data_IF_672412509500
#
_entry.id   IF_672412509500
#
_cell.length_a   1.000
_cell.length_b   1.000
_cell.length_c   1.000
_cell.angle_alpha   90.00
_cell.angle_beta   90.00
_cell.angle_gamma   90.00
#
_symmetry.space_group_name_H-M   'P 1'
#
loop_
_entity.id
_entity.type
_entity.pdbx_description
1 polymer ?
#
# COMPACT_ATOMS: atom_id res chain seq x y z
N UNK A 1 19.57 -14.55 14.01
CA UNK A 1 20.72 -13.65 14.20
C UNK A 1 20.44 -12.03 13.19
N UNK A 2 20.48 -11.09 13.96
CA UNK A 2 20.30 -9.98 13.05
C UNK A 2 21.06 -9.29 11.89
N UNK A 3 20.96 -9.30 11.03
CA UNK A 3 21.75 -8.52 9.74
C UNK A 3 20.47 -7.72 9.21
N UNK A 4 19.68 -6.88 9.78
CA UNK A 4 19.20 -5.68 9.50
C UNK A 4 20.21 -4.34 9.08
N UNK A 5 20.42 -4.15 8.01
CA UNK A 5 21.49 -3.15 7.45
C UNK A 5 21.01 -2.16 7.88
N UNK A 6 21.36 -0.82 8.05
CA UNK A 6 20.82 0.38 8.19
C UNK A 6 20.79 1.36 7.23
N UNK A 7 19.87 1.43 6.24
CA UNK A 7 19.83 2.37 5.53
C UNK A 7 19.43 3.57 5.94
N UNK A 8 20.42 4.53 5.85
CA UNK A 8 20.52 6.08 6.63
C UNK A 8 19.55 6.12 5.23
N UNK A 9 18.46 6.64 5.43
CA UNK A 9 17.33 7.94 4.64
C UNK A 9 18.25 9.23 5.08
N UNK A 10 18.68 9.77 3.98
CA UNK A 10 19.34 11.36 3.84
C UNK A 10 18.16 12.33 4.31
N UNK A 11 18.84 13.37 4.92
CA UNK A 11 18.41 14.59 5.81
C UNK A 11 17.28 15.14 4.61
N UNK A 12 17.14 15.27 3.52
CA UNK A 12 16.05 15.65 1.89
C UNK A 12 15.50 14.57 2.01
N UNK A 13 15.51 13.51 2.28
CA UNK A 13 14.17 12.06 2.18
C UNK A 13 14.67 11.80 0.64
N UNK A 14 16.20 12.05 0.01
CA UNK A 14 15.57 10.93 -1.28
C UNK A 14 16.68 9.71 -0.69
N UNK A 15 16.40 8.56 -1.31
CA UNK A 15 16.62 7.40 -1.37
C UNK A 15 17.02 7.00 -2.17
N UNK A 16 18.81 6.10 -2.07
CA UNK A 16 19.52 5.86 -3.30
C UNK A 16 18.88 4.22 -4.42
N UNK A 17 18.66 4.73 -5.32
CA UNK A 17 17.75 3.87 -6.04
C UNK A 17 18.43 2.45 -5.93
N UNK A 18 19.93 2.38 -5.89
CA UNK A 18 20.75 1.04 -6.05
C UNK A 18 20.67 -0.01 -4.97
N UNK A 19 21.09 0.63 -3.76
CA UNK A 19 21.03 0.06 -2.48
C UNK A 19 19.38 -0.89 -2.26
N UNK A 20 18.41 0.12 -2.23
CA UNK A 20 17.02 -0.51 -2.23
C UNK A 20 16.91 -1.80 -3.06
N UNK A 21 17.27 -1.85 -4.14
CA UNK A 21 17.12 -3.13 -5.24
C UNK A 21 18.29 -4.16 -5.06
N UNK A 22 18.94 -4.03 -4.15
CA UNK A 22 20.31 -5.31 -3.76
C UNK A 22 19.32 -5.73 -2.78
N UNK A 23 18.87 -5.37 -1.84
CA UNK A 23 18.68 -5.84 -0.52
C UNK A 23 17.13 -6.74 -0.81
N UNK A 24 16.27 -6.36 -1.38
CA UNK A 24 14.94 -6.77 -1.83
C UNK A 24 14.86 -8.23 -2.81
N UNK A 25 16.40 -8.02 -3.39
CA UNK A 25 16.53 -9.58 -4.26
C UNK A 25 17.05 -10.64 -3.03
N UNK A 26 17.85 -10.49 -2.17
CA UNK A 26 18.22 -11.43 -1.40
C UNK A 26 16.97 -12.04 -0.45
N UNK A 27 16.11 -11.34 -0.52
CA UNK A 27 15.15 -11.34 0.36
C UNK A 27 14.27 -12.32 -0.43
N UNK A 28 13.81 -12.28 -1.36
CA UNK A 28 12.58 -12.77 -2.34
C UNK A 28 13.61 -14.40 -2.99
N UNK A 29 15.02 -14.40 -2.91
CA UNK A 29 15.72 -15.62 -3.61
C UNK A 29 15.35 -16.78 -2.99
N UNK A 30 14.66 -17.18 -2.05
CA UNK A 30 14.67 -18.02 -1.27
C UNK A 30 12.90 -19.14 -1.59
N UNK A 31 12.68 -18.65 -2.37
CA UNK A 31 10.78 -19.36 -2.73
C UNK A 31 10.89 -19.61 -4.20
N UNK A 32 10.81 -20.95 -4.12
CA UNK A 32 10.64 -21.99 -5.54
C UNK A 32 9.82 -21.17 -6.89
N UNK A 33 10.73 -21.16 -7.67
CA UNK A 33 9.80 -20.67 -8.82
C UNK A 33 8.50 -21.19 -9.40
N UNK A 34 7.67 -20.58 -10.28
CA UNK A 34 6.26 -20.88 -11.20
C UNK A 34 6.84 -20.38 -12.35
N UNK A 35 6.32 -21.41 -13.26
CA UNK A 35 7.02 -21.17 -14.66
C UNK A 35 7.14 -19.62 -15.42
N UNK A 36 7.83 -18.81 -15.94
CA UNK A 36 7.62 -17.73 -17.24
C UNK A 36 7.16 -17.77 -17.91
N UNK A 37 5.88 -17.20 -18.36
CA UNK A 37 4.76 -17.28 -19.36
C UNK A 37 5.76 -15.34 -19.95
N UNK A 38 6.65 -16.05 -21.08
CA UNK A 38 7.07 -15.18 -22.22
C UNK A 38 5.60 -14.76 -23.30
N UNK A 39 5.13 -13.50 -23.31
CA UNK A 39 4.57 -12.78 -24.05
C UNK A 39 5.57 -11.75 -24.81
N UNK A 40 5.61 -11.70 -26.42
CA UNK A 40 5.94 -10.88 -26.79
C UNK A 40 4.92 -9.76 -26.87
N UNK A 41 5.06 -8.66 -26.25
CA UNK A 41 4.34 -7.09 -26.22
C UNK A 41 5.03 -6.41 -27.14
N UNK A 42 3.71 -5.93 -28.14
CA UNK A 42 3.95 -4.78 -29.07
C UNK A 42 4.09 -3.34 -28.20
N UNK A 43 5.74 -3.04 -29.00
CA UNK A 43 5.65 -1.85 -28.48
C UNK A 43 4.94 -0.25 -28.96
N UNK A 44 4.61 -0.16 -27.76
CA UNK A 44 3.33 0.93 -27.76
C UNK A 44 4.50 2.23 -26.81
N UNK A 45 4.56 3.00 -26.69
CA UNK A 45 5.42 4.32 -26.20
C UNK A 45 5.38 3.81 -24.71
N UNK A 46 5.51 3.51 -23.95
CA UNK A 46 5.48 3.32 -22.40
C UNK A 46 5.79 4.66 -21.49
N UNK A 47 4.47 5.07 -21.30
CA UNK A 47 4.86 5.88 -19.89
C UNK A 47 4.92 5.00 -19.08
N UNK A 48 6.24 5.04 -18.48
CA UNK A 48 6.39 4.48 -17.06
C UNK A 48 5.70 4.57 -15.68
N UNK A 49 4.76 3.58 -15.59
CA UNK A 49 3.74 4.23 -14.63
C UNK A 49 4.45 3.76 -13.33
N UNK A 50 4.51 4.70 -12.35
CA UNK A 50 5.21 4.73 -10.88
C UNK A 50 3.82 4.95 -10.23
N UNK A 51 4.50 3.63 -9.11
CA UNK A 51 3.67 3.05 -8.04
C UNK A 51 4.70 3.41 -6.72
N UNK A 52 3.96 4.23 -5.60
CA UNK A 52 4.16 3.78 -4.52
C UNK A 52 3.22 3.43 -3.57
N UNK A 53 4.31 2.17 -2.46
CA UNK A 53 3.95 1.71 -1.71
C UNK A 53 3.82 2.02 -0.27
N UNK A 54 3.17 2.36 0.64
CA UNK A 54 3.03 2.84 1.95
C UNK A 54 2.93 1.81 3.16
N UNK A 55 3.49 1.32 3.90
CA UNK A 55 3.62 0.23 4.81
C UNK A 55 3.45 0.62 5.59
N UNK A 56 1.88 1.13 6.05
CA UNK A 56 1.46 1.48 7.52
C UNK A 56 2.32 1.83 8.15
N UNK A 57 2.40 2.33 9.33
CA UNK A 57 2.62 2.39 10.81
C UNK A 57 4.51 2.52 10.75
N UNK A 58 4.81 1.43 11.31
CA UNK A 58 6.63 1.66 11.75
C UNK A 58 6.94 1.90 12.99
N UNK A 59 8.65 1.90 13.27
CA UNK A 59 9.25 2.32 14.44
C UNK A 59 8.59 2.18 15.85
N UNK A 60 7.95 3.31 16.52
CA UNK A 60 7.42 2.99 17.92
C UNK A 60 6.04 3.06 17.28
N UNK A 61 5.37 3.15 16.60
CA UNK A 61 4.01 3.13 16.21
C UNK A 61 3.39 1.04 15.91
N UNK A 62 3.39 0.54 16.20
CA UNK A 62 3.11 -0.83 16.20
C UNK A 62 1.86 -1.12 15.52
N UNK A 63 0.58 -0.04 15.21
CA UNK A 63 -0.38 -0.19 14.58
C UNK A 63 -1.41 -1.05 15.39
N UNK A 64 -2.53 -1.60 14.92
CA UNK A 64 -2.74 -2.93 15.26
C UNK A 64 -1.86 -4.08 16.14
N UNK A 65 -2.85 -4.75 16.94
CA UNK A 65 -1.68 -5.41 17.77
C UNK A 65 -2.42 -6.89 18.40
N UNK A 66 -2.12 -8.20 17.95
CA UNK A 66 -2.46 -9.26 18.13
C UNK A 66 -1.48 -10.48 18.80
N UNK A 67 -1.50 -10.03 20.36
CA UNK A 67 -0.26 -10.61 20.98
C UNK A 67 0.87 -10.31 20.58
N UNK A 68 1.91 -11.08 20.34
CA UNK A 68 3.06 -10.55 19.82
C UNK A 68 3.15 -10.02 18.17
N UNK A 69 1.79 -9.98 17.18
CA UNK A 69 1.71 -9.99 16.18
C UNK A 69 1.43 -8.22 16.14
N UNK A 70 2.08 -7.53 15.30
CA UNK A 70 2.01 -6.08 14.99
C UNK A 70 1.96 -6.14 13.55
N UNK A 71 0.56 -5.24 13.44
CA UNK A 71 -0.16 -4.96 12.10
C UNK A 71 1.82 -4.05 10.92
N UNK A 72 2.64 -3.42 11.21
CA UNK A 72 3.69 -2.77 11.38
C UNK A 72 3.95 -3.79 9.98
N UNK A 73 4.56 -5.04 11.01
CA UNK A 73 5.21 -5.93 10.37
C UNK A 73 4.75 -6.95 9.08
N UNK A 74 2.87 -6.77 9.79
CA UNK A 74 2.37 -7.39 7.97
C UNK A 74 2.49 -6.57 7.01
N UNK A 75 2.20 -5.07 7.17
CA UNK A 75 1.87 -4.60 6.24
C UNK A 75 3.33 -4.06 5.63
N UNK A 76 4.28 -4.58 6.30
CA UNK A 76 6.03 -4.34 5.44
C UNK A 76 5.87 -5.61 4.68
N UNK A 77 5.60 -6.45 5.16
CA UNK A 77 5.16 -7.78 4.24
C UNK A 77 5.24 -7.62 2.92
N UNK A 78 3.75 -7.13 3.35
CA UNK A 78 2.57 -7.25 2.05
C UNK A 78 3.14 -6.29 0.94
N UNK A 79 3.58 -5.59 1.59
CA UNK A 79 4.47 -4.15 0.51
C UNK A 79 5.40 -4.77 0.22
N UNK A 80 6.57 -5.48 0.61
CA UNK A 80 7.13 -6.54 -0.45
C UNK A 80 6.85 -7.26 -1.35
N UNK A 81 5.43 -8.30 -0.78
CA UNK A 81 5.08 -8.94 -1.86
C UNK A 81 4.72 -7.98 -3.22
N UNK A 82 3.72 -7.62 -2.96
CA UNK A 82 3.20 -6.82 -3.94
C UNK A 82 4.38 -5.88 -5.15
N UNK A 83 5.40 -5.45 -4.20
CA UNK A 83 6.71 -4.35 -5.29
C UNK A 83 7.09 -5.98 -5.77
N UNK A 84 7.73 -7.02 -5.36
CA UNK A 84 7.87 -7.98 -5.82
C UNK A 84 7.20 -8.59 -7.09
N UNK A 85 5.67 -8.38 -7.18
CA UNK A 85 5.26 -8.69 -8.32
C UNK A 85 4.71 -7.36 -9.50
N UNK A 86 4.16 -6.58 -8.77
CA UNK A 86 4.84 -5.37 -9.65
C UNK A 86 5.60 -4.88 -10.57
N UNK A 87 7.08 -5.57 -10.16
CA UNK A 87 8.27 -5.28 -10.71
C UNK A 87 8.15 -6.17 -11.60
N UNK A 88 7.51 -7.29 -12.25
CA UNK A 88 7.37 -8.57 -12.67
C UNK A 88 6.96 -7.36 -14.41
N UNK A 89 6.03 -6.19 -14.25
CA UNK A 89 5.83 -5.81 -15.28
C UNK A 89 6.68 -4.78 -16.00
N UNK A 90 6.49 -4.80 -17.51
CA UNK A 90 7.24 -3.66 -17.86
C UNK A 90 6.60 -2.71 -18.07
N UNK A 91 7.12 -1.63 -17.81
CA UNK A 91 6.70 -0.11 -17.29
C UNK A 91 6.62 0.23 -16.52
N UNK A 92 6.78 -0.35 -15.16
CA UNK A 92 5.95 -0.35 -13.83
C UNK A 92 7.75 0.23 -13.38
N UNK A 93 7.33 1.14 -12.05
CA UNK A 93 8.48 1.21 -10.81
C UNK A 93 7.35 1.38 -9.93
N UNK A 94 8.38 0.56 -9.32
CA UNK A 94 7.65 1.13 -7.63
C UNK A 94 8.56 1.69 -6.82
N UNK A 95 8.36 2.30 -5.66
CA UNK A 95 9.09 2.68 -4.69
C UNK A 95 8.21 2.58 -3.17
N UNK A 96 9.10 2.69 -2.35
CA UNK A 96 8.49 2.35 -0.89
C UNK A 96 8.63 3.62 0.18
N UNK A 97 7.31 3.93 0.78
CA UNK A 97 7.77 5.62 1.81
C UNK A 97 8.58 5.00 2.79
N UNK A 98 8.99 3.53 3.36
CA UNK A 98 9.93 3.24 4.15
C UNK A 98 10.70 1.64 3.73
N UNK A 99 11.61 1.82 3.92
CA UNK A 99 12.42 0.09 3.46
C UNK A 99 12.71 -0.81 4.82
N UNK A 100 13.07 0.44 6.26
CA UNK A 100 12.91 -0.69 7.28
C UNK A 100 11.79 -0.42 7.68
N UNK A 101 12.01 -0.28 9.60
CA UNK A 101 11.27 -0.36 10.94
C UNK A 101 11.36 1.24 11.22
N UNK A 102 11.06 1.88 10.10
CA UNK A 102 11.10 3.54 10.91
C UNK A 102 9.72 4.06 10.54
N UNK A 103 9.28 5.19 10.81
CA UNK A 103 7.50 5.88 10.29
C UNK A 103 7.76 7.47 10.22
N UNK A 104 7.63 7.53 9.31
CA UNK A 104 7.57 8.57 8.44
C UNK A 104 6.13 9.40 8.69
N UNK A 105 6.43 10.63 8.96
CA UNK A 105 4.70 11.58 9.20
C UNK A 105 3.87 11.15 7.79
N UNK A 106 2.66 10.86 7.78
CA UNK A 106 1.78 11.02 6.75
C UNK A 106 2.27 11.95 5.67
N UNK A 107 2.80 13.63 5.97
CA UNK A 107 2.68 14.31 4.93
C UNK A 107 4.35 13.91 4.35
N UNK A 108 5.45 13.44 5.37
CA UNK A 108 6.64 12.74 4.52
C UNK A 108 6.08 11.30 3.80
N UNK A 109 5.04 10.62 4.10
CA UNK A 109 4.98 9.89 3.18
C UNK A 109 4.07 10.36 1.33
N UNK A 110 2.95 11.27 1.77
CA UNK A 110 2.97 11.63 0.77
C UNK A 110 3.41 12.72 -0.38
N UNK A 111 4.50 13.36 0.50
CA UNK A 111 5.58 13.90 -0.13
C UNK A 111 6.52 13.03 -1.01
N UNK A 112 6.90 11.42 -0.15
CA UNK A 112 8.06 10.84 -1.29
C UNK A 112 7.12 10.76 -2.42
N UNK A 113 5.50 10.15 -2.26
CA UNK A 113 4.89 9.86 -3.44
C UNK A 113 5.02 11.03 -4.46
N UNK A 114 5.01 12.21 -4.21
CA UNK A 114 4.86 13.07 -5.01
C UNK A 114 6.32 13.50 -5.62
N UNK A 115 7.57 13.48 -4.76
CA UNK A 115 8.61 13.38 -5.17
C UNK A 115 9.22 12.37 -5.98
N UNK A 116 8.47 11.49 -6.22
CA UNK A 116 8.86 10.77 -7.51
C UNK A 116 7.60 10.31 -8.50
N UNK A 117 7.27 11.62 -8.65
CA UNK A 117 5.80 11.35 -9.64
C UNK A 117 4.85 10.12 -9.65
N UNK A 118 4.69 9.75 -8.11
CA UNK A 118 3.47 8.67 -8.13
C UNK A 118 2.28 9.00 -9.22
N UNK A 119 1.92 8.03 -9.96
CA UNK A 119 0.66 7.76 -10.27
C UNK A 119 -0.37 7.52 -9.30
N UNK A 120 0.18 6.75 -8.26
CA UNK A 120 -1.01 6.02 -7.38
C UNK A 120 -0.26 6.10 -5.90
N UNK A 121 -0.45 6.07 -5.06
CA UNK A 121 0.12 5.80 -4.03
C UNK A 121 -0.85 4.84 -3.16
N UNK A 122 -0.33 3.63 -2.50
CA UNK A 122 -1.32 2.35 -1.91
C UNK A 122 -0.83 2.26 -0.51
N UNK A 123 -1.15 2.70 0.41
CA UNK A 123 -1.12 2.31 1.83
C UNK A 123 -1.73 0.97 1.99
N UNK A 124 -1.20 0.25 2.47
CA UNK A 124 -1.14 -1.09 2.84
C UNK A 124 -1.59 -0.77 4.42
N UNK A 125 -2.35 -1.47 5.09
CA UNK A 125 -2.90 -1.79 6.84
C UNK A 125 -3.45 -2.93 6.52
N UNK A 126 -3.53 -3.42 8.02
CA UNK A 126 -4.79 -4.51 8.45
C UNK A 126 -6.03 -3.70 9.19
N UNK A 127 -7.18 -4.20 9.29
CA UNK A 127 -8.38 -3.59 10.06
C UNK A 127 -8.20 -4.06 11.12
N UNK A 128 -8.54 -3.19 12.45
CA UNK A 128 -9.07 -3.26 13.98
C UNK A 128 -10.53 -2.99 14.54
N UNK A 129 -11.01 -3.91 15.26
CA UNK A 129 -12.44 -3.26 15.53
C UNK A 129 -12.71 -4.70 16.08
N UNK A 130 -14.10 -4.44 17.02
CA UNK A 130 -14.81 -5.53 17.40
C UNK A 130 -14.49 -7.08 16.69
N UNK A 131 -14.58 -7.95 17.97
CA UNK A 131 -13.91 -9.34 17.29
C UNK A 131 -14.87 -10.30 16.11
N UNK A 132 -16.37 -9.46 15.91
CA UNK A 132 -17.00 -9.83 15.36
C UNK A 132 -16.82 -8.94 13.37
N UNK A 133 -16.09 -8.10 13.68
CA UNK A 133 -15.98 -7.35 12.62
C UNK A 133 -14.88 -8.13 11.62
N UNK A 134 -15.18 -8.28 10.47
CA UNK A 134 -14.11 -8.96 9.41
C UNK A 134 -14.46 -8.39 7.92
N UNK A 135 -13.22 -8.57 6.84
CA UNK A 135 -13.09 -8.67 5.44
C UNK A 135 -12.74 -7.57 4.85
N UNK A 136 -12.15 -7.32 3.96
CA UNK A 136 -11.71 -6.16 3.08
C UNK A 136 -12.23 -4.99 2.72
N UNK A 137 -12.03 -3.84 3.07
CA UNK A 137 -11.84 -2.63 2.38
C UNK A 137 -10.89 -1.97 2.06
N UNK A 138 -11.27 -0.81 0.56
CA UNK A 138 -10.37 0.14 0.43
C UNK A 138 -11.13 1.77 0.34
N UNK A 139 -10.54 2.10 1.25
CA UNK A 139 -10.77 4.10 0.60
C UNK A 139 -10.05 4.53 -0.09
N UNK A 140 -10.53 5.53 -0.16
CA UNK A 140 -10.48 6.26 -1.94
C UNK A 140 -10.62 7.91 -1.77
N UNK A 141 -9.92 8.63 -2.69
CA UNK A 141 -10.12 10.17 -2.01
C UNK A 141 -11.33 10.80 -2.56
N UNK A 142 -12.10 11.41 -2.09
CA UNK A 142 -13.54 12.00 -2.46
C UNK A 142 -13.38 12.38 -3.75
N UNK A 143 -14.66 13.11 -4.76
CA UNK A 143 -14.42 13.41 -6.05
C UNK A 143 -14.71 15.16 -5.75
N UNK A 144 -14.53 15.51 -4.61
CA UNK A 144 -14.82 17.20 -4.12
C UNK A 144 -14.03 18.00 -4.89
N UNK A 145 -13.04 17.69 -4.25
CA UNK A 145 -11.78 18.84 -4.65
C UNK A 145 -10.63 17.68 -5.53
N UNK A 146 -10.15 18.22 -6.73
CA UNK A 146 -9.77 17.62 -7.68
C UNK A 146 -10.12 16.45 -8.05
N UNK A 147 -11.48 16.19 -8.96
CA UNK A 147 -12.08 15.11 -9.32
C UNK A 147 -12.02 13.79 -9.99
N UNK A 148 -10.33 14.26 -10.45
CA UNK A 148 -9.87 13.73 -11.30
C UNK A 148 -9.03 12.21 -10.47
N UNK A 149 -8.22 12.80 -9.74
CA UNK A 149 -7.46 12.14 -8.01
C UNK A 149 -8.57 10.88 -7.49
N UNK A 150 -9.38 11.57 -7.48
CA UNK A 150 -10.67 10.85 -6.83
C UNK A 150 -11.22 9.55 -7.43
N UNK A 151 -11.24 9.78 -8.83
CA UNK A 151 -12.14 9.19 -9.86
C UNK A 151 -10.49 7.76 -10.01
N UNK A 152 -9.10 8.31 -10.53
CA UNK A 152 -8.28 7.67 -10.28
C UNK A 152 -8.33 6.82 -9.31
N UNK A 153 -8.09 7.33 -8.08
CA UNK A 153 -8.17 6.31 -6.51
C UNK A 153 -9.14 5.72 -6.65
N UNK A 154 -10.24 5.73 -7.04
CA UNK A 154 -11.87 4.87 -6.91
C UNK A 154 -11.35 3.58 -8.09
N UNK A 155 -11.12 3.87 -8.96
CA UNK A 155 -10.53 3.01 -9.90
C UNK A 155 -9.81 1.84 -9.27
N UNK A 156 -8.56 1.94 -8.79
CA UNK A 156 -7.48 1.25 -8.48
C UNK A 156 -8.29 0.29 -7.06
N UNK A 157 -9.06 1.10 -6.13
CA UNK A 157 -9.73 0.91 -5.06
C UNK A 157 -10.33 -0.59 -5.50
N UNK A 158 -11.03 -0.34 -6.45
CA UNK A 158 -12.57 -1.24 -6.61
C UNK A 158 -11.53 -2.33 -7.39
N UNK A 159 -10.85 -2.07 -8.00
CA UNK A 159 -9.96 -3.55 -8.63
C UNK A 159 -9.36 -4.34 -7.53
N UNK A 160 -8.29 -3.89 -6.61
CA UNK A 160 -8.09 -3.96 -5.59
C UNK A 160 -9.07 -4.71 -4.26
N UNK A 161 -10.16 -4.32 -4.20
CA UNK A 161 -11.25 -4.85 -3.68
C UNK A 161 -11.54 -5.83 -4.22
N UNK A 162 -11.67 -6.34 -5.82
CA UNK A 162 -11.75 -7.14 -6.46
C UNK A 162 -11.29 -8.35 -6.27
N UNK A 163 -9.89 -8.45 -6.34
CA UNK A 163 -9.01 -9.00 -6.04
C UNK A 163 -9.37 -10.09 -4.74
N UNK A 164 -9.50 -9.01 -3.59
CA UNK A 164 -9.34 -9.53 -1.90
C UNK A 164 -10.48 -10.31 -1.69
N UNK A 165 -11.73 -9.69 -2.53
CA UNK A 165 -12.73 -10.55 -2.37
C UNK A 165 -12.62 -12.41 -3.11
N UNK A 166 -12.02 -12.12 -4.35
CA UNK A 166 -11.66 -13.20 -5.16
C UNK A 166 -10.74 -13.95 -4.18
N UNK A 167 -10.01 -13.70 -3.33
CA UNK A 167 -8.81 -14.27 -2.13
C UNK A 167 -9.93 -15.15 -1.21
N UNK A 168 -11.32 -14.65 -1.28
CA UNK A 168 -11.95 -15.46 -0.09
C UNK A 168 -12.53 -14.26 0.94
N UNK A 169 -11.78 -12.81 1.30
CA UNK A 169 -12.45 -12.15 2.08
C UNK A 169 -13.87 -11.61 1.73
N UNK A 170 -14.23 -11.37 2.89
CA UNK A 170 -15.59 -10.82 3.01
C UNK A 170 -15.66 -9.41 2.31
N UNK A 171 -16.49 -8.88 1.22
CA UNK A 171 -16.46 -7.75 0.98
C UNK A 171 -16.80 -7.04 1.85
N UNK A 172 -16.57 -5.71 2.18
CA UNK A 172 -16.90 -4.38 2.81
C UNK A 172 -17.01 -3.24 1.99
N UNK A 173 -16.86 -3.32 0.81
CA UNK A 173 -16.61 -2.81 -0.26
C UNK A 173 -15.44 -1.01 -0.52
N UNK A 174 -15.29 -0.38 -1.36
CA UNK A 174 -15.03 0.83 -1.89
C UNK A 174 -15.24 2.01 -0.86
N UNK A 175 -14.82 3.38 -0.29
CA UNK A 175 -15.25 4.06 0.26
C UNK A 175 -14.77 5.19 0.39
N UNK A 176 -15.70 6.38 0.27
CA UNK A 176 -14.75 7.76 0.92
C UNK A 176 -14.95 7.50 1.96
N UNK A 177 -14.35 9.05 2.99
CA UNK A 177 -14.55 9.12 4.36
C UNK A 177 -14.15 11.16 4.29
N UNK A 178 -15.14 11.58 4.56
CA UNK A 178 -14.81 12.91 4.77
C UNK A 178 -14.64 13.30 6.14
N UNK A 179 -14.13 14.30 6.42
CA UNK A 179 -13.67 15.19 8.18
C UNK A 179 -14.95 15.57 8.54
N UNK A 180 -15.29 15.31 9.47
CA UNK A 180 -16.63 15.09 10.53
C UNK A 180 -16.26 16.94 11.56
N UNK A 181 -14.96 17.20 11.66
CA UNK A 181 -14.69 18.58 12.29
C UNK A 181 -14.74 19.52 11.29
N UNK A 182 -15.26 19.43 10.05
CA UNK A 182 -15.56 20.86 9.27
C UNK A 182 -14.62 21.26 8.50
N UNK A 183 -13.29 20.52 8.49
CA UNK A 183 -12.04 20.57 7.82
C UNK A 183 -12.82 20.77 6.39
N UNK A 184 -11.72 21.88 5.84
CA UNK A 184 -11.96 21.85 3.99
C UNK A 184 -10.64 21.44 3.25
N UNK A 185 -10.67 21.52 1.95
CA UNK A 185 -9.73 21.92 0.81
C UNK A 185 -9.75 23.43 0.87
N UNK A 186 -8.90 23.67 -0.26
CA UNK A 186 -8.76 25.53 -0.42
C UNK A 186 -9.44 25.89 -1.70
N UNK A 187 -10.77 24.75 -1.89
CA UNK A 187 -12.11 24.88 -2.47
C UNK A 187 -13.14 25.43 -1.94
N UNK A 188 -13.03 25.10 -0.54
CA UNK A 188 -14.09 25.40 0.51
C UNK A 188 -14.92 23.71 0.54
N UNK A 189 -14.41 22.81 -0.01
CA UNK A 189 -15.33 21.51 -0.02
C UNK A 189 -14.62 20.74 1.12
N UNK A 190 -15.33 19.81 1.37
CA UNK A 190 -15.00 19.44 2.66
C UNK A 190 -13.91 17.90 2.39
N UNK A 191 -12.72 18.39 3.12
CA UNK A 191 -11.55 17.12 2.90
C UNK A 191 -11.76 16.06 3.09
N UNK A 192 -10.84 15.24 2.73
CA UNK A 192 -10.91 13.48 2.93
C UNK A 192 -10.08 13.37 4.55
N UNK A 193 -10.99 12.36 5.00
CA UNK A 193 -10.98 12.23 7.04
C UNK A 193 -8.78 11.60 6.75
N UNK A 194 -9.06 10.97 5.97
CA UNK A 194 -7.00 10.06 6.07
C UNK A 194 -6.66 11.33 5.39
N UNK A 195 -5.01 11.24 6.68
CA UNK A 195 -3.82 12.07 6.71
C UNK A 195 -3.69 11.72 5.67
N UNK A 196 -3.03 10.44 4.72
CA UNK A 196 -2.41 9.98 4.14
C UNK A 196 -3.05 10.47 2.58
N UNK A 197 -4.41 10.46 2.36
CA UNK A 197 -5.05 10.71 1.22
C UNK A 197 -5.44 12.10 0.93
N UNK A 198 -5.33 12.92 1.98
CA UNK A 198 -5.39 13.96 2.34
C UNK A 198 -4.31 15.37 1.60
N UNK A 199 -3.43 14.49 2.02
CA UNK A 199 -2.10 15.16 1.67
C UNK A 199 -1.68 15.17 0.33
N UNK A 200 -1.95 13.81 0.02
CA UNK A 200 -1.22 13.26 -1.36
C UNK A 200 -2.08 13.58 -2.51
N UNK A 201 -3.20 14.24 -2.25
CA UNK A 201 -4.46 15.02 -2.89
C UNK A 201 -4.04 16.25 -3.28
N UNK A 202 -3.35 17.09 -1.96
CA UNK A 202 -3.30 18.45 -1.60
C UNK A 202 -1.91 18.46 -3.07
N UNK A 203 -0.92 17.24 -3.13
CA UNK A 203 -0.24 17.37 -3.75
C UNK A 203 -0.16 16.72 -5.26
N UNK A 204 -1.35 16.27 -5.55
CA UNK A 204 -1.20 16.45 -7.28
C UNK A 204 -1.09 14.50 -7.36
N UNK A 205 -1.22 13.87 -6.07
CA UNK A 205 -0.79 12.38 -6.14
C UNK A 205 -2.45 11.70 -5.61
N UNK A 206 -3.54 10.83 -6.30
CA UNK A 206 -4.18 9.61 -5.80
C UNK A 206 -3.51 8.66 -5.04
N UNK A 207 -4.26 8.74 -3.56
CA UNK A 207 -3.92 7.80 -2.44
C UNK A 207 -4.58 6.94 -1.97
N UNK A 208 -4.74 5.90 -1.97
CA UNK A 208 -5.63 4.52 -1.27
C UNK A 208 -5.31 4.19 0.01
N UNK A 209 -6.33 3.34 0.25
CA UNK A 209 -5.69 2.50 2.12
C UNK A 209 -6.47 1.05 1.82
N UNK A 210 -5.66 0.43 1.96
CA UNK A 210 -6.08 -0.84 1.72
C UNK A 210 -5.83 -1.51 2.62
N UNK A 211 -7.44 -1.57 3.43
CA UNK A 211 -7.63 -2.26 5.29
C UNK A 211 -7.80 -4.16 4.67
N UNK A 212 -7.00 -4.68 4.58
CA UNK A 212 -7.09 -6.39 3.85
C UNK A 212 -8.03 -6.88 4.75
N UNK A 213 -7.79 -7.20 6.12
CA UNK A 213 -8.05 -8.00 7.06
C UNK A 213 -7.99 -7.74 8.56
N UNK A 214 -9.24 -8.17 9.15
CA UNK A 214 -9.05 -7.52 11.04
C UNK A 214 -8.02 -8.27 11.28
N UNK A 215 -7.01 -7.85 12.05
CA UNK A 215 -6.09 -8.55 12.69
C UNK A 215 -6.73 -8.58 14.25
N UNK A 216 -7.72 -8.37 14.61
CA UNK A 216 -8.26 -8.46 15.73
C UNK A 216 -9.85 -9.71 15.59
N UNK A 217 -9.85 -10.00 14.43
CA UNK A 217 -10.84 -11.44 14.09
C UNK A 217 -10.03 -12.36 13.83
N UNK A 218 -10.49 -13.62 14.40
CA UNK A 218 -9.67 -14.86 14.73
C UNK A 218 -9.94 -15.82 13.44
N UNK A 219 -11.00 -15.44 13.05
CA UNK A 219 -10.58 -16.26 11.68
C UNK A 219 -10.38 -14.96 10.44
N UNK A 220 -10.13 -14.16 10.28
CA UNK A 220 -9.56 -13.52 9.46
C UNK A 220 -7.92 -13.62 9.39
N UNK A 221 -7.51 -12.80 11.00
CA UNK A 221 -6.06 -13.73 11.02
C UNK A 221 -5.64 -14.99 10.66
N UNK A 222 -6.53 -16.02 10.68
CA UNK A 222 -5.80 -17.14 10.80
C UNK A 222 -6.32 -17.64 9.12
N UNK A 223 -6.87 -17.17 8.39
CA UNK A 223 -7.04 -17.54 7.36
C UNK A 223 -6.38 -16.81 6.20
N UNK A 224 -6.05 -15.41 6.47
CA UNK A 224 -5.43 -14.63 5.48
C UNK A 224 -3.73 -13.54 6.11
N UNK A 225 -3.83 -13.95 7.41
CA UNK A 225 -2.60 -12.98 8.06
C UNK A 225 -1.17 -13.85 8.55
N UNK A 226 -1.64 -15.23 8.88
CA UNK A 226 -0.86 -15.82 9.52
C UNK A 226 0.33 -16.41 9.48
N UNK A 227 0.34 -16.41 8.26
CA UNK A 227 1.84 -16.98 7.50
C UNK A 227 2.27 -16.14 6.24
N UNK A 228 3.75 -15.93 6.17
CA UNK A 228 3.92 -15.25 4.90
C UNK A 228 3.33 -16.10 3.51
N UNK A 229 2.96 -17.50 3.23
CA UNK A 229 2.45 -17.17 2.11
C UNK A 229 0.83 -16.90 1.77
N UNK A 230 0.17 -16.39 3.26
CA UNK A 230 -0.80 -15.70 3.23
C UNK A 230 -0.61 -14.35 2.77
N UNK A 231 -0.14 -13.75 3.50
CA UNK A 231 0.67 -12.14 3.03
C UNK A 231 1.45 -11.96 1.65
N UNK A 232 1.85 -13.21 1.21
CA UNK A 232 2.45 -12.87 -0.41
C UNK A 232 1.01 -12.92 -1.16
N UNK A 233 0.11 -14.02 -1.09
CA UNK A 233 -1.52 -13.86 -1.71
C UNK A 233 -1.65 -12.59 -1.60
N UNK A 234 -1.96 -11.75 -0.55
CA UNK A 234 -2.39 -10.56 -0.35
C UNK A 234 -1.86 -9.61 -1.41
N UNK A 235 -0.26 -9.45 -0.94
CA UNK A 235 0.54 -8.39 -2.25
C UNK A 235 0.84 -8.83 -3.30
N UNK A 236 0.20 -9.82 -3.80
CA UNK A 236 0.08 -10.64 -5.53
C UNK A 236 -1.39 -9.91 -5.89
N UNK A 237 -2.60 -10.15 -5.02
CA UNK A 237 -3.59 -9.36 -5.12
C UNK A 237 -3.89 -8.22 -5.17
N UNK A 238 -2.95 -6.75 -4.43
CA UNK A 238 -3.32 -5.86 -4.74
C UNK A 238 -2.35 -5.31 -5.59
N UNK A 239 -0.80 -6.12 -6.09
CA UNK A 239 -0.40 -5.87 -7.37
C UNK A 239 -1.18 -6.22 -8.94
N UNK A 240 -2.23 -7.01 -8.88
CA UNK A 240 -3.21 -7.02 -9.72
C UNK A 240 -4.11 -6.02 -10.10
N UNK A 241 -4.61 -5.85 -8.63
CA UNK A 241 -5.76 -4.92 -9.08
C UNK A 241 -5.22 -3.37 -8.93
N UNK A 242 -3.66 -3.42 -8.91
CA UNK A 242 -2.71 -1.86 -9.41
C UNK A 242 -2.69 -1.92 -10.65
#
# INVERSE_FOLDING_TARGET
>A
DDAIAKVEVESDGTVDKKEVNAEIKDAVASTDAAPKKKTKARRAKSSNIVVVLDPGHGGSDSGATRGSVYEKNINFKVAQYCKAELEQYCGVTVYMTRTGDTNPSLEKRAQIAANYGANILVSIHQNSGSSSAYGAEVYYPNRNYKPAIGASGEAVADFIQKELVSLGLKDRGTKIRNTANGSTYADGSYSDYYGIIRNSKNLGVPAIIVEHAFLSNASDYNNFLSSDSKLQKLGIADATGI
#
